data_IF_217743819342
#
_entry.id   IF_217743819342
#
_cell.length_a   1.000
_cell.length_b   1.000
_cell.length_c   1.000
_cell.angle_alpha   90.00
_cell.angle_beta   90.00
_cell.angle_gamma   90.00
#
_symmetry.space_group_name_H-M   'P 1'
#
loop_
_entity.id
_entity.type
_entity.pdbx_description
1 polymer ?
#
# COMPACT_ATOMS: atom_id res chain seq x y z
N UNK A 1 -14.98 -17.86 -25.62
CA UNK A 1 -13.76 -16.46 -25.46
C UNK A 1 -14.85 -15.83 -24.12
N UNK A 2 -16.00 -15.45 -24.71
CA UNK A 2 -17.02 -14.04 -24.08
C UNK A 2 -17.68 -14.53 -22.72
N UNK A 3 -17.39 -15.61 -22.06
CA UNK A 3 -17.65 -16.05 -21.03
C UNK A 3 -16.16 -15.15 -20.07
N UNK A 4 -15.21 -15.35 -20.49
CA UNK A 4 -13.83 -15.34 -19.95
C UNK A 4 -13.73 -13.66 -19.36
N UNK A 5 -13.86 -12.83 -19.93
CA UNK A 5 -13.87 -11.54 -20.38
C UNK A 5 -15.10 -10.88 -19.34
N UNK A 6 -16.16 -11.52 -18.88
CA UNK A 6 -16.85 -11.32 -17.97
C UNK A 6 -16.71 -11.66 -16.00
N UNK A 7 -15.92 -12.05 -16.21
CA UNK A 7 -15.35 -12.84 -14.64
C UNK A 7 -13.78 -12.04 -14.40
N UNK A 8 -13.08 -11.21 -15.28
CA UNK A 8 -12.13 -10.47 -15.30
C UNK A 8 -12.93 -9.25 -15.02
N UNK A 9 -13.85 -8.24 -15.42
CA UNK A 9 -14.54 -7.33 -14.72
C UNK A 9 -15.31 -7.52 -13.35
N UNK A 10 -16.05 -8.51 -13.90
CA UNK A 10 -16.12 -8.56 -11.67
C UNK A 10 -15.39 -8.42 -10.63
N UNK A 11 -13.99 -9.38 -11.05
CA UNK A 11 -13.17 -9.34 -9.97
C UNK A 11 -12.34 -8.03 -9.94
N UNK A 12 -12.28 -7.34 -11.03
CA UNK A 12 -12.03 -5.76 -10.96
C UNK A 12 -13.10 -4.96 -10.22
N UNK A 13 -14.44 -4.95 -10.47
CA UNK A 13 -15.44 -4.49 -9.79
C UNK A 13 -15.44 -4.87 -8.17
N UNK A 14 -14.76 -5.86 -7.70
CA UNK A 14 -14.43 -6.20 -6.14
C UNK A 14 -13.37 -6.04 -5.60
N UNK A 15 -12.54 -5.84 -6.24
CA UNK A 15 -11.61 -4.86 -6.39
C UNK A 15 -11.84 -2.79 -6.17
N UNK A 16 -13.01 -2.31 -6.41
CA UNK A 16 -13.21 -0.99 -6.29
C UNK A 16 -12.77 -0.47 -4.93
N UNK A 17 -13.33 -1.35 -3.75
CA UNK A 17 -13.27 -0.75 -2.82
C UNK A 17 -11.77 -0.09 -2.34
N UNK A 18 -11.03 -1.35 -2.89
CA UNK A 18 -9.49 -0.95 -2.23
C UNK A 18 -8.82 0.57 -3.17
N UNK A 19 -9.41 0.33 -4.39
CA UNK A 19 -9.04 1.54 -5.01
C UNK A 19 -9.14 2.76 -4.68
N UNK A 20 -10.71 2.96 -4.06
CA UNK A 20 -11.22 3.86 -3.32
C UNK A 20 -9.88 4.17 -1.81
N UNK A 21 -10.16 3.32 -1.26
CA UNK A 21 -9.03 3.28 -0.05
C UNK A 21 -7.65 4.15 0.01
N UNK A 22 -6.89 3.58 -1.16
CA UNK A 22 -6.03 3.84 -2.11
C UNK A 22 -5.92 5.05 -2.41
N UNK A 23 -7.27 5.68 -3.38
CA UNK A 23 -7.35 7.08 -3.44
C UNK A 23 -7.12 7.70 -2.18
N UNK A 24 -7.96 7.74 -1.45
CA UNK A 24 -8.75 8.71 -0.26
C UNK A 24 -7.16 8.91 0.44
N UNK A 25 -6.23 7.78 0.58
CA UNK A 25 -5.00 7.35 1.34
C UNK A 25 -3.74 8.79 0.74
N UNK A 26 -4.00 8.81 -1.09
CA UNK A 26 -3.07 9.55 -2.22
C UNK A 26 -3.55 11.01 -1.11
N UNK A 27 -5.15 11.23 -1.62
CA UNK A 27 -5.63 12.55 -1.05
C UNK A 27 -5.45 13.11 -0.05
N UNK A 28 -5.35 12.42 1.10
CA UNK A 28 -5.20 12.84 2.14
C UNK A 28 -3.33 13.14 2.57
N UNK A 29 -2.61 12.04 2.44
CA UNK A 29 -1.06 12.47 2.36
C UNK A 29 -0.71 13.99 1.18
N UNK A 30 -1.83 14.19 0.07
CA UNK A 30 -1.16 15.01 -0.43
C UNK A 30 -2.01 16.52 0.18
N UNK A 31 -2.77 16.56 0.89
CA UNK A 31 -3.29 17.64 2.04
C UNK A 31 -2.65 17.91 3.07
N UNK A 32 -2.08 16.60 3.43
CA UNK A 32 -1.35 17.09 4.75
C UNK A 32 0.31 17.25 4.29
N UNK A 33 0.98 17.14 3.00
CA UNK A 33 2.02 17.61 2.54
C UNK A 33 2.62 18.87 3.23
N UNK A 34 2.45 19.83 3.28
CA UNK A 34 2.77 21.19 3.80
C UNK A 34 2.66 21.28 5.07
N UNK A 35 2.19 20.34 5.93
CA UNK A 35 2.00 20.36 7.38
C UNK A 35 3.28 19.38 8.27
N UNK A 36 3.11 18.31 7.91
CA UNK A 36 4.53 17.35 8.02
C UNK A 36 5.28 16.90 6.61
N UNK A 37 6.37 17.22 6.18
CA UNK A 37 6.99 16.21 5.40
C UNK A 37 7.29 15.24 5.10
N UNK A 38 7.51 14.86 6.57
CA UNK A 38 8.40 13.47 6.94
C UNK A 38 7.20 12.20 6.97
N UNK A 39 6.25 13.24 7.01
CA UNK A 39 4.73 11.92 7.51
C UNK A 39 4.46 11.77 5.83
N UNK A 40 4.31 12.62 4.76
CA UNK A 40 4.27 12.78 3.71
C UNK A 40 5.44 11.70 2.55
N UNK A 41 6.28 11.87 3.27
CA UNK A 41 7.44 11.11 2.25
C UNK A 41 7.42 9.19 2.60
N UNK A 42 6.63 9.08 3.82
CA UNK A 42 6.45 7.25 4.22
C UNK A 42 5.14 7.42 3.73
N UNK A 43 3.87 8.19 3.20
CA UNK A 43 3.30 7.92 2.65
C UNK A 43 3.04 7.58 1.18
N UNK A 44 3.99 8.57 0.62
CA UNK A 44 4.05 8.33 -1.20
C UNK A 44 4.92 7.19 -1.48
N UNK A 45 6.33 6.94 0.01
CA UNK A 45 6.67 5.68 -0.47
C UNK A 45 5.96 4.16 -0.69
N UNK A 46 5.18 4.22 0.93
CA UNK A 46 3.96 3.22 0.81
C UNK A 46 3.01 3.02 -0.44
N UNK A 47 2.79 4.26 -1.15
CA UNK A 47 1.66 4.21 -2.33
C UNK A 47 2.75 4.06 -3.76
N UNK A 48 3.92 4.23 -3.80
CA UNK A 48 4.87 4.08 -4.55
C UNK A 48 5.23 2.33 -4.71
N UNK A 49 5.35 2.09 -3.47
CA UNK A 49 4.90 0.32 -3.14
C UNK A 49 4.09 -0.73 -3.74
N UNK A 50 2.93 0.26 -3.50
CA UNK A 50 1.77 -0.28 -4.09
C UNK A 50 1.59 -0.47 -5.53
N UNK A 51 2.27 1.15 -6.37
CA UNK A 51 2.43 0.99 -7.76
C UNK A 51 2.81 -0.12 -8.13
N UNK A 52 4.50 -0.08 -7.88
CA UNK A 52 5.07 -0.93 -7.74
C UNK A 52 4.31 -2.98 -8.07
N UNK A 53 4.26 -2.95 -6.92
CA UNK A 53 3.25 -4.41 -6.34
C UNK A 53 2.11 -4.73 -7.89
N UNK A 54 1.29 -3.67 -7.52
CA UNK A 54 0.21 -3.78 -9.11
C UNK A 54 0.90 -3.79 -10.37
N UNK A 55 1.78 -2.99 -10.63
CA UNK A 55 2.61 -3.75 -11.94
C UNK A 55 3.54 -4.53 -12.35
N UNK A 56 3.80 -5.08 -11.13
CA UNK A 56 4.20 -6.72 -11.41
C UNK A 56 3.67 -7.46 -10.73
N UNK A 57 1.93 -7.31 -10.68
CA UNK A 57 0.80 -8.24 -11.02
C UNK A 57 0.55 -8.55 -12.50
N UNK A 58 0.42 -7.68 -12.78
CA UNK A 58 -0.64 -6.61 -14.12
C UNK A 58 0.54 -7.52 -15.39
N UNK A 59 1.84 -7.17 -15.19
CA UNK A 59 2.91 -7.89 -15.81
C UNK A 59 3.18 -9.29 -16.18
N UNK A 60 2.84 -10.06 -14.89
CA UNK A 60 3.41 -11.62 -14.50
C UNK A 60 2.08 -11.99 -14.91
N UNK A 61 0.81 -11.56 -15.13
CA UNK A 61 -0.23 -12.32 -15.68
C UNK A 61 -0.10 -11.86 -17.40
N UNK A 62 0.05 -11.01 -17.74
CA UNK A 62 0.34 -10.92 -19.37
C UNK A 62 1.67 -11.96 -19.49
N UNK A 63 2.63 -12.50 -18.62
CA UNK A 63 4.11 -12.64 -19.39
C UNK A 63 3.57 -14.71 -18.99
N UNK A 64 2.68 -14.69 -18.02
CA UNK A 64 2.32 -16.11 -17.67
C UNK A 64 1.05 -16.47 -18.83
N UNK A 65 0.54 -15.79 -19.40
CA UNK A 65 -0.87 -15.96 -20.22
C UNK A 65 0.50 -16.36 -21.98
N UNK A 66 1.42 -15.51 -22.15
CA UNK A 66 2.44 -15.51 -23.23
C UNK A 66 3.10 -17.11 -23.17
N UNK A 67 3.25 -17.81 -21.61
CA UNK A 67 3.96 -18.99 -21.74
C UNK A 67 3.05 -20.02 -21.61
N UNK A 68 2.14 -19.69 -21.09
CA UNK A 68 1.33 -20.82 -21.19
C UNK A 68 1.08 -21.38 -22.83
N UNK A 69 0.93 -20.38 -23.28
CA UNK A 69 0.44 -20.57 -24.82
C UNK A 69 1.52 -21.15 -25.51
N UNK A 70 3.07 -20.91 -25.27
CA UNK A 70 4.39 -21.53 -25.75
C UNK A 70 4.58 -22.94 -25.01
N UNK A 71 3.42 -23.57 -24.29
CA UNK A 71 4.22 -24.47 -23.29
C UNK A 71 5.23 -25.16 -22.77
N UNK A 72 5.91 -23.86 -22.44
CA UNK A 72 7.40 -24.21 -22.10
C UNK A 72 8.05 -24.56 -20.77
N UNK A 73 7.35 -24.26 -19.81
CA UNK A 73 7.72 -24.31 -17.80
C UNK A 73 7.18 -25.91 -17.91
N UNK A 74 7.90 -26.49 -16.96
CA UNK A 74 7.41 -27.64 -16.07
C UNK A 74 7.41 -27.83 -15.09
N UNK A 75 6.95 -26.37 -14.47
CA UNK A 75 6.32 -26.21 -13.39
C UNK A 75 5.87 -24.86 -12.85
N UNK A 76 4.75 -24.57 -13.57
CA UNK A 76 4.42 -23.08 -13.06
C UNK A 76 3.82 -22.73 -11.95
N UNK A 77 3.72 -23.92 -11.02
CA UNK A 77 3.38 -23.74 -9.76
C UNK A 77 4.31 -23.03 -8.71
N UNK A 78 5.57 -23.14 -8.93
CA UNK A 78 6.63 -22.75 -8.53
C UNK A 78 6.48 -21.45 -8.59
N UNK A 79 6.56 -20.82 -10.08
CA UNK A 79 6.58 -19.03 -10.11
C UNK A 79 5.54 -18.43 -10.05
N UNK A 80 4.19 -19.17 -9.51
CA UNK A 80 3.05 -18.49 -8.68
C UNK A 80 3.23 -18.39 -7.05
N UNK A 81 3.90 -19.68 -6.71
CA UNK A 81 4.04 -19.55 -5.14
C UNK A 81 5.40 -18.45 -5.06
N UNK A 82 6.25 -18.29 -5.59
CA UNK A 82 7.67 -17.14 -5.42
C UNK A 82 6.85 -15.73 -5.49
N UNK A 83 6.46 -15.15 -6.96
CA UNK A 83 5.22 -14.33 -6.98
C UNK A 83 4.48 -13.84 -5.94
N UNK A 84 3.62 -15.01 -5.37
CA UNK A 84 2.49 -14.50 -4.36
C UNK A 84 3.15 -14.76 -2.79
N UNK A 85 4.71 -14.92 -2.32
CA UNK A 85 5.37 -14.84 -1.55
C UNK A 85 5.92 -13.49 -1.52
N UNK A 86 6.13 -12.55 -3.00
CA UNK A 86 7.15 -11.45 -3.30
C UNK A 86 5.60 -10.48 -2.99
N UNK A 87 4.64 -10.41 -3.77
CA UNK A 87 3.37 -9.73 -3.81
C UNK A 87 3.02 -9.34 -2.10
N UNK A 88 2.83 -10.96 -1.13
CA UNK A 88 2.50 -10.67 -0.10
C UNK A 88 3.75 -9.73 1.25
N UNK A 89 4.76 -10.29 0.98
CA UNK A 89 5.79 -9.40 1.65
C UNK A 89 5.87 -7.91 1.39
N UNK A 90 5.61 -7.34 0.07
CA UNK A 90 5.64 -5.77 -0.40
C UNK A 90 4.76 -5.51 0.09
N UNK A 91 3.07 -6.30 0.07
CA UNK A 91 1.95 -5.72 0.74
C UNK A 91 1.93 -5.72 2.24
N UNK A 92 2.72 -6.31 3.11
CA UNK A 92 3.25 -6.55 4.38
C UNK A 92 3.83 -5.00 4.52
N UNK A 93 5.17 -4.49 3.56
CA UNK A 93 6.33 -3.27 4.18
C UNK A 93 5.36 -2.13 3.60
N UNK A 94 4.33 -2.01 3.01
CA UNK A 94 3.73 -0.90 2.59
C UNK A 94 2.08 -0.66 3.61
N UNK A 95 1.79 -1.50 4.08
CA UNK A 95 1.23 -1.24 4.93
C UNK A 95 1.84 -0.77 6.56
N UNK A 96 2.74 -1.67 7.01
CA UNK A 96 3.83 -1.01 7.92
C UNK A 96 3.97 0.28 7.61
N UNK A 97 4.56 0.88 6.81
CA UNK A 97 4.68 2.47 6.32
C UNK A 97 3.29 3.10 6.35
N UNK A 98 2.42 3.06 5.93
CA UNK A 98 1.14 3.75 6.09
C UNK A 98 1.14 3.68 7.63
N UNK A 99 0.83 2.81 8.06
CA UNK A 99 0.60 2.30 10.08
C UNK A 99 1.63 3.81 10.55
N UNK A 100 2.99 3.24 10.33
CA UNK A 100 4.16 4.62 10.81
C UNK A 100 3.84 5.88 10.53
N UNK A 101 3.55 5.89 9.15
CA UNK A 101 2.98 7.18 8.50
C UNK A 101 1.70 8.07 9.52
N UNK A 102 0.79 7.10 9.65
CA UNK A 102 -0.35 7.81 10.68
C UNK A 102 0.28 7.96 11.88
N UNK A 103 0.96 7.22 12.62
CA UNK A 103 1.23 7.36 13.90
C UNK A 103 2.40 8.53 14.12
N UNK A 104 3.29 8.69 13.15
CA UNK A 104 4.66 9.73 12.80
C UNK A 104 4.12 11.41 13.12
N UNK A 105 3.10 11.12 13.05
CA UNK A 105 2.09 12.85 13.23
C UNK A 105 1.93 13.38 14.33
N UNK A 106 1.72 12.18 15.47
CA UNK A 106 1.37 11.86 16.91
C UNK A 106 2.49 12.99 17.67
N UNK A 107 3.39 13.52 17.90
CA UNK A 107 4.35 14.05 18.19
C UNK A 107 4.10 14.92 19.02
N UNK A 108 3.58 15.08 19.94
CA UNK A 108 3.16 16.23 20.84
C UNK A 108 2.30 16.32 21.91
N UNK A 109 2.45 15.34 22.86
CA UNK A 109 1.44 15.45 23.85
C UNK A 109 2.26 15.03 25.21
N UNK A 110 3.91 15.42 25.41
CA UNK A 110 4.45 15.47 26.51
C UNK A 110 4.51 16.89 27.26
N UNK A 111 4.32 17.89 26.62
CA UNK A 111 4.63 19.51 27.13
C UNK A 111 3.72 19.69 28.29
N UNK A 112 2.37 19.28 28.99
CA UNK A 112 1.28 19.61 29.42
C UNK A 112 1.42 19.59 30.70
N UNK A 113 2.50 18.32 31.43
CA UNK A 113 2.71 18.26 32.29
C UNK A 113 3.47 19.04 33.13
N UNK A 114 4.89 19.42 32.00
CA UNK A 114 5.79 20.38 32.37
C UNK A 114 5.43 22.01 32.60
N UNK A 115 4.13 22.01 32.25
CA UNK A 115 4.09 23.75 32.34
C UNK A 115 3.20 23.50 33.55
N UNK A 116 2.36 22.49 33.71
CA UNK A 116 1.50 22.55 35.30
C UNK A 116 2.91 22.26 36.00
N UNK A 117 3.26 21.47 36.14
CA UNK A 117 4.60 21.19 36.89
C UNK A 117 5.36 22.54 37.53
N UNK A 118 5.55 23.84 36.57
CA UNK A 118 5.74 24.83 36.83
C UNK A 118 4.71 25.91 37.63
N UNK A 119 3.82 25.78 37.13
CA UNK A 119 2.30 26.41 37.67
C UNK A 119 2.37 26.49 39.35
N UNK A 120 2.30 25.39 39.98
CA UNK A 120 2.22 25.20 40.93
C UNK A 120 3.29 25.17 42.00
N UNK A 121 3.91 25.64 41.81
CA UNK A 121 5.46 25.98 42.67
C UNK A 121 5.55 27.79 43.32
N UNK A 122 4.85 28.41 42.58
CA UNK A 122 4.76 30.15 42.63
C UNK A 122 3.48 30.81 43.41
N UNK A 123 2.81 29.98 44.51
CA UNK A 123 1.51 29.82 44.82
C UNK A 123 1.58 29.78 46.46
#
# INVERSE_FOLDING_TARGET
MMAMTSSIFVQQLLQAPIYLIWLAAIVLAAVTWRRHPRVSLLAIAGLALFFVRAGIEGASLVWMFMILEQGSFANPNLLMGIRSVISVVLGIIAWALLVAAVFAGRKGAPRAEEDLAKTGENG
#
